data_IF_161886350918
#
_entry.id   IF_161886350918
#
_cell.length_a   1.000
_cell.length_b   1.000
_cell.length_c   1.000
_cell.angle_alpha   90.00
_cell.angle_beta   90.00
_cell.angle_gamma   90.00
#
_symmetry.space_group_name_H-M   'P 1'
#
loop_
_entity.id
_entity.type
_entity.pdbx_description
1 polymer ?
#
# COMPACT_ATOMS: atom_id res chain seq x y z
N UNK A 1 -2.83 -25.88 -22.07
CA UNK A 1 -2.70 -25.01 -23.33
C UNK A 1 -3.93 -23.76 -22.65
N UNK A 2 -3.34 -22.69 -22.35
CA UNK A 2 -3.84 -21.31 -21.81
C UNK A 2 -3.46 -20.49 -21.20
N UNK A 3 -2.56 -19.83 -21.79
CA UNK A 3 -1.26 -18.96 -21.43
C UNK A 3 -2.31 -17.44 -20.70
N UNK A 4 -1.74 -17.45 -19.32
CA UNK A 4 -1.95 -16.00 -18.52
C UNK A 4 -0.22 -15.60 -17.90
N UNK A 5 0.46 -15.26 -19.42
CA UNK A 5 1.74 -14.71 -18.88
C UNK A 5 2.17 -13.55 -19.28
N UNK A 6 1.28 -12.81 -20.35
CA UNK A 6 1.58 -12.09 -21.28
C UNK A 6 1.47 -10.20 -20.61
N UNK A 7 0.88 -9.82 -19.53
CA UNK A 7 0.25 -8.66 -19.19
C UNK A 7 1.35 -8.08 -17.79
N UNK A 8 2.29 -8.79 -17.50
CA UNK A 8 2.84 -8.56 -16.21
C UNK A 8 4.19 -8.25 -16.71
N UNK A 9 4.50 -7.84 -17.79
CA UNK A 9 6.33 -8.03 -17.57
C UNK A 9 6.36 -6.83 -18.41
N UNK A 10 5.51 -5.52 -19.01
CA UNK A 10 5.91 -4.05 -19.60
C UNK A 10 5.54 -3.24 -18.48
N UNK A 11 5.44 -3.11 -17.25
CA UNK A 11 4.79 -1.91 -16.63
C UNK A 11 6.21 -1.92 -15.04
N UNK A 12 7.30 -3.19 -14.95
CA UNK A 12 7.99 -2.97 -13.91
C UNK A 12 9.45 -2.79 -14.71
N UNK A 13 9.54 -3.13 -15.88
CA UNK A 13 10.57 -3.09 -16.19
C UNK A 13 11.64 -2.17 -17.01
N UNK A 14 10.88 -1.35 -16.67
CA UNK A 14 11.73 0.29 -17.32
C UNK A 14 12.46 1.16 -16.37
N UNK A 15 12.26 0.11 -14.85
CA UNK A 15 13.13 1.11 -13.71
C UNK A 15 14.76 0.42 -13.36
N UNK A 16 15.17 -0.68 -13.78
CA UNK A 16 15.72 -1.51 -12.91
C UNK A 16 16.93 -1.24 -13.34
N UNK A 17 17.67 -0.30 -14.13
CA UNK A 17 18.85 0.16 -14.62
C UNK A 17 19.92 0.22 -13.64
N UNK A 18 19.42 0.82 -11.96
CA UNK A 18 20.08 0.98 -11.09
C UNK A 18 19.76 0.10 -9.88
N UNK A 19 20.38 -0.77 -9.35
CA UNK A 19 19.57 -1.77 -8.13
C UNK A 19 19.48 -0.84 -7.17
N UNK A 20 18.25 -0.98 -7.33
CA UNK A 20 17.36 -0.96 -5.69
C UNK A 20 17.16 -1.82 -5.42
N UNK A 21 17.61 -2.56 -4.35
CA UNK A 21 17.14 -3.56 -3.68
C UNK A 21 15.48 -3.80 -3.26
N UNK A 22 14.69 -4.07 -3.78
CA UNK A 22 13.63 -4.70 -3.57
C UNK A 22 13.34 -5.69 -2.53
N UNK A 23 12.68 -5.56 -1.76
CA UNK A 23 12.42 -6.63 -0.68
C UNK A 23 10.60 -7.15 -0.75
N UNK A 24 10.68 -8.02 -0.85
CA UNK A 24 8.96 -8.68 -0.85
C UNK A 24 9.07 -8.80 0.72
N UNK A 25 7.83 -7.83 1.32
CA UNK A 25 7.43 -8.40 2.90
C UNK A 25 6.10 -9.03 2.88
N UNK A 26 5.25 -8.97 2.49
CA UNK A 26 3.89 -9.86 2.21
C UNK A 26 4.01 -10.51 0.86
N UNK A 27 3.05 -11.33 0.63
CA UNK A 27 2.30 -11.94 -0.49
C UNK A 27 1.28 -12.92 -0.32
N UNK A 28 0.19 -12.81 -0.91
CA UNK A 28 -0.66 -13.96 -0.64
C UNK A 28 -1.65 -13.33 -1.97
N UNK A 29 -3.08 -14.37 -2.16
CA UNK A 29 -3.91 -14.27 -2.93
C UNK A 29 -4.48 -12.85 -3.26
N UNK A 30 -4.55 -12.01 -2.31
CA UNK A 30 -5.13 -10.66 -2.19
C UNK A 30 -4.04 -9.54 -2.47
N UNK A 31 -2.65 -9.75 -2.60
CA UNK A 31 -1.88 -8.70 -3.53
C UNK A 31 -0.17 -9.10 -2.82
N UNK A 32 0.60 -8.10 -3.17
CA UNK A 32 2.07 -7.94 -2.94
C UNK A 32 2.37 -6.58 -2.25
N UNK A 33 2.83 -6.69 -1.20
CA UNK A 33 3.80 -5.61 -0.43
C UNK A 33 5.16 -5.74 -0.39
N UNK A 34 6.01 -4.78 -1.05
CA UNK A 34 7.10 -4.61 -1.04
C UNK A 34 8.29 -3.07 -0.27
N UNK A 35 9.18 -3.85 0.38
CA UNK A 35 9.63 -2.52 0.68
C UNK A 35 11.14 -1.85 -0.31
N UNK A 36 11.17 -0.61 -0.73
CA UNK A 36 11.87 0.13 -0.97
C UNK A 36 12.85 0.87 0.11
N UNK A 37 14.12 0.12 0.17
CA UNK A 37 15.04 0.94 1.36
C UNK A 37 15.46 2.08 1.29
N UNK A 38 16.04 2.28 0.08
CA UNK A 38 16.45 3.19 -0.19
C UNK A 38 15.77 4.66 -0.25
N UNK A 39 14.36 4.56 -0.45
CA UNK A 39 13.40 5.47 -0.36
C UNK A 39 12.72 5.42 1.29
N UNK A 40 12.72 4.60 1.61
CA UNK A 40 11.52 4.23 3.09
C UNK A 40 10.46 4.23 2.91
N UNK A 41 10.29 3.37 1.63
CA UNK A 41 8.94 3.09 1.45
C UNK A 41 8.46 1.76 1.11
N UNK A 42 7.40 1.95 1.72
CA UNK A 42 6.25 0.47 1.43
C UNK A 42 5.19 0.77 0.55
N UNK A 43 5.15 -0.38 -0.56
CA UNK A 43 4.11 -0.48 -1.92
C UNK A 43 3.77 -1.80 -1.79
N UNK A 44 1.88 -1.05 -0.95
CA UNK A 44 1.26 -2.93 -1.35
C UNK A 44 0.40 -2.74 -3.24
N UNK A 45 0.43 -3.28 -3.09
CA UNK A 45 -0.31 -3.31 -4.39
C UNK A 45 -1.44 -5.05 -4.39
N UNK A 46 -2.34 -4.57 -4.50
CA UNK A 46 -3.87 -5.58 -4.28
C UNK A 46 -4.93 -5.60 -5.70
N UNK A 47 -5.31 -7.15 -5.78
CA UNK A 47 -6.00 -7.08 -6.88
C UNK A 47 -6.68 -8.24 -6.87
N UNK A 48 -7.91 -8.30 -7.69
CA UNK A 48 -9.09 -9.18 -7.39
C UNK A 48 -10.33 -8.60 -6.77
N UNK A 49 -10.90 -9.89 -6.38
CA UNK A 49 -12.27 -9.69 -5.66
C UNK A 49 -11.98 -9.34 -3.99
N UNK A 50 -11.97 -8.91 -3.17
CA UNK A 50 -12.06 -8.29 -1.78
C UNK A 50 -11.84 -9.41 -1.16
N UNK A 51 -11.61 -10.34 -0.54
CA UNK A 51 -11.58 -10.88 0.65
C UNK A 51 -11.13 -10.90 2.35
N UNK A 52 -11.45 -10.79 2.89
CA UNK A 52 -11.57 -10.33 3.62
C UNK A 52 -9.78 -11.26 4.97
N UNK A 53 -10.39 -12.48 4.54
CA UNK A 53 -9.23 -13.24 5.41
C UNK A 53 -7.79 -12.97 4.38
N UNK A 54 -8.11 -13.09 3.37
CA UNK A 54 -6.53 -12.71 2.44
C UNK A 54 -6.00 -11.77 2.78
N UNK A 55 -6.81 -10.33 3.11
CA UNK A 55 -6.76 -9.04 2.97
C UNK A 55 -5.80 -8.85 4.49
N UNK A 56 -6.67 -9.42 5.50
CA UNK A 56 -6.00 -9.32 7.08
C UNK A 56 -4.77 -10.44 6.77
N UNK A 57 -4.83 -11.38 6.04
CA UNK A 57 -3.49 -11.97 6.92
C UNK A 57 -2.35 -11.47 6.16
N UNK A 58 -2.30 -10.98 4.73
CA UNK A 58 -1.56 -10.07 4.16
C UNK A 58 -1.11 -8.70 4.90
N UNK A 59 -2.27 -7.80 5.71
CA UNK A 59 -1.55 -6.99 6.25
C UNK A 59 -1.08 -7.44 7.50
N UNK A 60 -1.60 -8.66 8.09
CA UNK A 60 -0.51 -9.52 9.38
C UNK A 60 1.09 -9.71 9.01
N UNK A 61 0.84 -9.81 8.08
CA UNK A 61 2.34 -10.41 7.14
C UNK A 61 3.34 -8.70 7.12
N UNK A 62 2.65 -7.54 6.77
CA UNK A 62 3.38 -6.63 6.65
C UNK A 62 3.52 -6.10 7.94
N UNK A 63 2.51 -6.28 9.06
CA UNK A 63 2.66 -5.79 10.44
C UNK A 63 4.20 -6.21 11.30
N UNK A 64 4.23 -7.75 10.60
CA UNK A 64 5.65 -7.92 11.11
C UNK A 64 6.86 -7.71 10.87
N UNK A 65 6.68 -7.14 9.68
CA UNK A 65 7.68 -6.68 9.16
C UNK A 65 7.59 -4.64 10.01
N UNK A 66 6.75 -3.95 9.83
CA UNK A 66 6.77 -3.09 10.44
C UNK A 66 7.07 -2.78 12.01
N UNK A 67 7.10 -4.07 12.93
CA UNK A 67 7.58 -4.69 14.30
C UNK A 67 8.66 -5.20 14.46
N UNK A 68 9.41 -5.86 13.13
CA UNK A 68 11.10 -5.60 13.13
C UNK A 68 11.65 -4.30 13.50
N UNK A 69 13.46 -4.93 13.80
CA UNK A 69 14.47 -4.02 14.44
C UNK A 69 14.97 -3.20 12.98
N UNK A 70 14.65 -3.63 11.97
CA UNK A 70 15.16 -3.10 10.60
C UNK A 70 14.24 -2.78 9.91
N UNK A 71 13.11 -1.95 10.17
CA UNK A 71 12.21 -1.46 9.57
C UNK A 71 12.45 0.45 9.44
N UNK A 72 12.41 0.72 8.68
CA UNK A 72 13.07 2.35 8.64
C UNK A 72 11.73 2.67 7.43
N UNK A 73 10.14 3.30 8.23
CA UNK A 73 9.74 3.54 6.91
C UNK A 73 8.86 4.78 7.30
N UNK A 74 9.18 5.53 6.23
CA UNK A 74 8.79 6.97 6.13
C UNK A 74 7.37 6.88 5.35
N UNK A 75 7.50 6.72 4.65
CA UNK A 75 5.76 6.71 3.62
C UNK A 75 5.33 5.08 2.93
N UNK A 76 3.86 5.12 2.88
CA UNK A 76 3.20 3.65 2.81
C UNK A 76 2.95 4.36 1.10
N UNK A 77 2.66 3.19 0.17
CA UNK A 77 1.87 3.68 -1.36
C UNK A 77 0.86 1.98 -0.77
N UNK A 78 -0.83 2.31 -1.36
CA UNK A 78 -1.27 1.54 -1.28
C UNK A 78 -1.99 1.39 -2.91
N UNK A 79 -1.44 0.44 -4.12
CA UNK A 79 -2.30 0.41 -5.32
C UNK A 79 -3.40 -0.46 -5.03
N UNK A 80 -4.96 0.30 -4.85
CA UNK A 80 -6.07 -0.39 -4.83
C UNK A 80 -7.11 -0.64 -6.08
N UNK A 81 -5.65 -0.31 -7.21
CA UNK A 81 -6.48 -0.43 -8.61
C UNK A 81 -7.34 -1.12 -9.14
N UNK A 82 -6.37 -2.55 -8.79
CA UNK A 82 -7.23 -3.74 -9.33
C UNK A 82 -7.76 -4.59 -8.58
N UNK A 83 -8.09 -3.79 -7.25
CA UNK A 83 -8.84 -4.25 -6.68
C UNK A 83 -10.64 -4.14 -6.94
N UNK A 84 -11.54 -5.21 -6.61
CA UNK A 84 -12.89 -4.65 -6.58
C UNK A 84 -13.72 -5.54 -5.62
N UNK A 85 -14.79 -4.92 -5.71
CA UNK A 85 -15.89 -5.35 -4.24
C UNK A 85 -15.33 -4.28 -3.03
N UNK A 86 -16.41 -4.94 -2.12
CA UNK A 86 -16.47 -3.83 -0.89
C UNK A 86 -15.16 -4.78 0.30
N UNK A 87 -14.72 -3.75 0.86
CA UNK A 87 -13.80 -4.30 2.10
C UNK A 87 -14.09 -3.52 3.59
N UNK A 88 -15.09 -2.74 3.33
CA UNK A 88 -16.17 -2.31 4.71
C UNK A 88 -15.40 -2.80 5.91
N UNK A 89 -15.69 -4.31 6.02
CA UNK A 89 -15.57 -5.01 7.11
C UNK A 89 -13.54 -5.07 7.96
N UNK A 90 -13.01 -4.54 7.01
CA UNK A 90 -11.86 -4.40 7.28
C UNK A 90 -11.28 -2.90 7.95
N UNK A 91 -12.33 -2.14 7.92
CA UNK A 91 -11.89 -0.97 8.25
C UNK A 91 -12.35 -0.61 9.96
N UNK A 92 -12.28 -1.48 10.51
CA UNK A 92 -12.21 -1.94 12.16
C UNK A 92 -10.79 -2.34 11.93
N UNK A 93 -10.44 -3.41 11.36
CA UNK A 93 -9.15 -3.99 11.69
C UNK A 93 -7.87 -3.01 11.20
N UNK A 94 -8.28 -1.96 9.86
CA UNK A 94 -7.13 -1.17 9.68
C UNK A 94 -7.39 -0.21 11.25
N UNK A 95 -8.07 0.63 11.23
CA UNK A 95 -8.18 1.12 12.36
C UNK A 95 -7.56 1.08 13.29
N UNK A 96 -8.19 -0.14 14.38
CA UNK A 96 -8.00 -0.69 15.45
C UNK A 96 -6.30 -0.85 15.54
N UNK A 97 -6.08 -1.49 14.57
CA UNK A 97 -4.69 -2.62 14.71
C UNK A 97 -3.66 -2.27 13.49
N UNK A 98 -4.06 -1.98 12.21
CA UNK A 98 -2.93 -1.64 11.25
C UNK A 98 -2.35 -0.65 11.47
N UNK A 99 -3.17 0.79 11.46
CA UNK A 99 -2.89 2.79 11.35
C UNK A 99 -1.88 2.93 12.82
N UNK A 100 -2.43 2.50 13.67
CA UNK A 100 -1.78 2.14 15.25
C UNK A 100 -0.16 1.95 15.09
N UNK A 101 0.43 0.57 13.98
CA UNK A 101 1.45 0.40 14.11
C UNK A 101 2.27 1.38 13.26
N UNK A 102 1.26 1.83 11.97
CA UNK A 102 2.04 2.19 11.14
C UNK A 102 2.52 4.08 12.09
N UNK A 103 1.33 4.69 12.56
CA UNK A 103 2.19 5.85 13.30
C UNK A 103 3.06 5.54 14.64
N UNK A 104 2.96 4.50 15.33
CA UNK A 104 4.19 3.67 16.17
C UNK A 104 5.34 3.89 15.80
N UNK A 105 5.63 3.56 14.53
CA UNK A 105 6.77 3.31 13.34
C UNK A 105 6.95 4.62 12.78
N UNK A 106 6.40 5.86 12.98
CA UNK A 106 6.95 6.93 12.68
C UNK A 106 6.46 7.23 11.35
N UNK A 107 5.72 6.54 10.93
CA UNK A 107 5.46 6.88 9.23
C UNK A 107 4.51 7.95 9.00
N UNK A 108 5.02 8.83 8.11
CA UNK A 108 4.63 10.29 7.80
C UNK A 108 3.64 10.40 6.86
N UNK A 109 3.60 9.55 5.58
CA UNK A 109 2.79 10.12 4.98
C UNK A 109 2.14 8.56 3.89
N UNK A 110 0.96 8.46 3.77
CA UNK A 110 0.22 7.32 2.88
C UNK A 110 -0.71 7.88 1.17
N UNK A 111 -0.41 7.40 0.74
CA UNK A 111 -1.18 7.87 -0.72
C UNK A 111 -1.66 6.17 -0.97
N UNK A 112 -3.00 6.57 -1.03
CA UNK A 112 -4.09 5.29 -1.53
C UNK A 112 -3.95 5.90 -3.26
N UNK A 113 -3.77 4.71 -4.33
CA UNK A 113 -3.80 4.75 -5.67
C UNK A 113 -5.23 4.08 -5.91
N UNK A 114 -6.06 4.68 -6.69
CA UNK A 114 -7.66 4.23 -6.77
C UNK A 114 -7.77 3.76 -8.47
N UNK A 115 -8.74 3.03 -8.51
CA UNK A 115 -9.42 3.47 -9.89
C UNK A 115 -10.47 4.13 -9.87
N UNK A 116 -10.97 4.64 -10.89
CA UNK A 116 -12.44 5.16 -10.77
C UNK A 116 -13.75 4.39 -10.72
N UNK A 117 -13.90 3.56 -9.56
CA UNK A 117 -14.89 3.22 -8.86
C UNK A 117 -15.46 3.85 -7.46
N UNK A 118 -17.02 4.10 -6.94
CA UNK A 118 -17.53 4.97 -6.71
C UNK A 118 -16.92 4.34 -4.96
N UNK A 119 -17.29 2.46 -4.93
CA UNK A 119 -16.97 2.03 -3.84
C UNK A 119 -15.65 2.05 -3.39
N UNK A 120 -14.70 1.97 -4.08
CA UNK A 120 -13.51 1.59 -3.24
C UNK A 120 -12.97 3.46 -3.32
N UNK A 121 -13.16 4.23 -4.16
CA UNK A 121 -12.94 5.79 -3.47
C UNK A 121 -13.75 6.07 -2.26
N UNK A 122 -14.65 5.56 -2.14
CA UNK A 122 -15.76 5.92 -0.69
C UNK A 122 -14.50 5.34 0.49
N UNK A 123 -14.53 4.21 0.37
CA UNK A 123 -13.83 3.36 1.10
C UNK A 123 -12.63 3.78 1.46
N UNK A 124 -11.78 4.02 0.24
CA UNK A 124 -10.34 4.79 0.60
C UNK A 124 -10.13 5.98 1.15
N UNK A 125 -11.56 6.48 0.88
CA UNK A 125 -11.47 8.20 1.87
C UNK A 125 -11.47 7.84 2.94
N UNK A 126 -12.36 7.09 3.57
CA UNK A 126 -12.73 6.32 5.27
C UNK A 126 -10.90 6.37 5.70
N UNK A 127 -10.37 5.11 4.83
CA UNK A 127 -9.08 4.99 5.22
C UNK A 127 -8.48 5.95 5.24
N UNK A 128 -8.15 6.97 4.65
CA UNK A 128 -7.65 8.47 4.58
C UNK A 128 -7.26 8.78 5.71
N UNK A 129 -8.83 9.30 6.01
CA UNK A 129 -9.01 10.14 7.60
C UNK A 129 -8.64 9.16 8.59
N UNK A 130 -8.35 7.67 8.67
CA UNK A 130 -8.38 7.20 9.90
C UNK A 130 -6.60 7.37 9.83
N UNK A 131 -5.97 7.76 8.82
CA UNK A 131 -4.54 7.50 9.05
C UNK A 131 -4.52 9.25 9.41
N UNK A 132 -4.91 10.10 8.54
CA UNK A 132 -5.27 11.62 9.33
C UNK A 132 -5.04 11.87 10.57
N UNK A 133 -6.63 11.09 11.71
CA UNK A 133 -6.17 11.07 12.86
C UNK A 133 -5.06 10.53 13.50
N UNK A 134 -4.15 10.03 13.31
CA UNK A 134 -3.03 9.64 13.84
C UNK A 134 -2.26 9.92 13.21
N UNK A 135 -1.61 11.70 12.64
CA UNK A 135 -0.74 12.05 12.49
C UNK A 135 -0.14 11.78 11.25
N UNK A 136 -0.66 10.78 10.10
CA UNK A 136 -0.35 10.41 8.76
C UNK A 136 -1.23 11.06 7.78
N UNK A 137 -0.14 12.05 7.34
CA UNK A 137 -0.67 12.63 6.18
C UNK A 137 -1.16 11.44 5.44
N UNK A 138 -2.52 11.38 4.67
CA UNK A 138 -2.85 10.78 3.99
C UNK A 138 -4.11 11.19 2.35
N UNK A 139 -3.85 11.01 1.23
CA UNK A 139 -4.16 11.65 0.20
C UNK A 139 -4.75 10.25 -0.49
N UNK A 140 -5.50 10.67 -1.63
CA UNK A 140 -5.99 9.52 -2.51
C UNK A 140 -5.53 9.49 -4.05
N UNK A 141 -5.24 9.51 -5.04
CA UNK A 141 -4.62 9.37 -6.09
C UNK A 141 -5.34 8.52 -7.16
N UNK A 142 -5.22 8.74 -8.73
CA UNK A 142 -5.30 8.23 -9.59
C UNK A 142 -4.03 7.68 -10.26
N UNK A 143 -3.05 8.27 -10.13
CA UNK A 143 -1.16 8.29 -10.75
C UNK A 143 -0.72 7.39 -9.52
N UNK A 144 0.18 6.28 -9.89
CA UNK A 144 1.22 6.45 -9.07
C UNK A 144 2.38 7.74 -9.49
N UNK A 145 2.73 8.67 -10.32
CA UNK A 145 3.38 8.81 -10.25
C UNK A 145 3.04 10.40 -9.48
N UNK A 146 1.76 10.82 -9.43
CA UNK A 146 1.37 11.73 -8.69
C UNK A 146 1.45 11.42 -6.89
N UNK A 147 1.42 10.59 -7.01
CA UNK A 147 1.49 9.89 -5.69
C UNK A 147 2.69 9.81 -5.10
N UNK A 148 3.78 9.62 -5.68
CA UNK A 148 5.06 9.62 -5.49
C UNK A 148 5.94 10.85 -5.44
N UNK A 149 5.58 12.10 -6.30
CA UNK A 149 5.84 13.46 -6.45
C UNK A 149 5.21 14.17 -5.08
N UNK A 150 3.92 13.74 -4.64
CA UNK A 150 3.62 14.39 -3.63
C UNK A 150 4.33 13.06 -2.25
N UNK A 151 4.49 12.24 -2.20
CA UNK A 151 5.51 11.48 -1.17
C UNK A 151 6.68 12.25 -0.96
N UNK A 152 7.57 12.70 -1.97
CA UNK A 152 8.46 13.56 -1.89
C UNK A 152 8.48 14.67 -1.20
N UNK A 153 7.35 16.01 -1.75
CA UNK A 153 7.33 16.56 -0.81
C UNK A 153 6.54 16.84 0.56
N UNK A 154 6.18 15.76 1.23
CA UNK A 154 6.12 15.79 2.25
C UNK A 154 6.99 14.99 2.97
N UNK A 155 8.03 14.19 2.73
CA UNK A 155 9.35 13.56 3.05
C UNK A 155 10.46 14.87 3.49
N UNK A 156 10.11 16.09 2.69
CA UNK A 156 11.17 17.29 2.44
C UNK A 156 10.83 18.16 3.59
N UNK A 157 9.67 18.39 4.62
CA UNK A 157 9.09 18.68 5.47
C UNK A 157 9.71 18.29 6.93
#
# INVERSE_FOLDING_TARGET
LGEISGFRKNYIVNWLSSVSQTMIIAQNKQGTTEYLPQRKIVVGTYHGKSNEQFAMEHIEKSIRFYQSDSSNVDAVIADVRGLYGSFAKLLDYLSGTFYPVLAKNNVKAQAIIVKDDVIVNHLSGRIARIGERLSIQSRIFYSIHDAENWIKEVLKK
#
